data_IF_678076759047
#
_entry.id   IF_678076759047
#
_cell.length_a   1.000
_cell.length_b   1.000
_cell.length_c   1.000
_cell.angle_alpha   90.00
_cell.angle_beta   90.00
_cell.angle_gamma   90.00
#
_symmetry.space_group_name_H-M   'P 1'
#
loop_
_entity.id
_entity.type
_entity.pdbx_description
1 polymer ?
#
# COMPACT_ATOMS: atom_id res chain seq x y z
N UNK A 1 33.52 -1.91 4.89
CA UNK A 1 32.61 -1.98 5.56
C UNK A 1 31.85 -0.44 5.26
N UNK A 2 30.23 -0.97 4.66
CA UNK A 2 29.40 0.49 5.11
C UNK A 2 28.83 0.42 6.14
N UNK A 3 29.42 1.51 7.11
CA UNK A 3 29.15 1.76 8.45
C UNK A 3 27.62 2.57 7.91
N UNK A 4 26.75 2.95 7.22
CA UNK A 4 25.90 2.97 7.56
C UNK A 4 24.65 3.23 9.07
N UNK A 5 25.83 4.15 9.55
CA UNK A 5 24.32 4.32 10.42
C UNK A 5 23.28 5.15 10.36
N UNK A 6 22.62 3.86 9.84
CA UNK A 6 21.04 4.49 9.93
C UNK A 6 20.08 4.84 11.29
N UNK A 7 20.57 6.17 11.52
CA UNK A 7 19.83 6.20 12.61
C UNK A 7 18.41 5.72 12.84
N UNK A 8 18.20 4.84 13.69
CA UNK A 8 16.81 4.09 13.40
C UNK A 8 15.34 5.15 13.82
N UNK A 9 15.74 6.67 14.65
CA UNK A 9 15.25 7.70 15.03
C UNK A 9 14.31 8.23 13.40
N UNK A 10 15.45 8.53 12.51
CA UNK A 10 14.93 8.97 11.27
C UNK A 10 14.08 8.45 10.17
N UNK A 11 14.25 6.84 10.77
CA UNK A 11 13.42 5.76 9.98
C UNK A 11 12.28 5.60 10.66
N UNK A 12 11.93 5.71 12.06
CA UNK A 12 10.71 5.28 12.58
C UNK A 12 9.94 6.79 12.37
N UNK A 13 10.51 8.23 12.21
CA UNK A 13 9.98 9.41 11.89
C UNK A 13 8.83 9.50 10.57
N UNK A 14 10.13 8.85 9.35
CA UNK A 14 9.80 9.37 8.51
C UNK A 14 8.58 8.14 8.04
N UNK A 15 8.73 6.76 8.51
CA UNK A 15 7.23 5.57 8.93
C UNK A 15 6.45 6.15 9.14
N UNK A 16 5.96 6.66 10.11
CA UNK A 16 5.08 7.43 10.86
C UNK A 16 4.50 8.25 10.15
N UNK A 17 5.26 9.37 9.31
CA UNK A 17 4.42 9.97 8.19
C UNK A 17 3.78 9.13 7.18
N UNK A 18 4.27 8.21 6.80
CA UNK A 18 4.05 7.44 5.71
C UNK A 18 2.91 6.06 6.42
N UNK A 19 2.70 6.17 7.98
CA UNK A 19 2.44 4.84 8.17
C UNK A 19 0.74 4.34 7.41
N UNK A 20 -0.39 5.71 7.15
CA UNK A 20 -1.63 5.10 6.80
C UNK A 20 -1.07 4.66 5.13
N UNK A 21 -0.15 5.46 4.34
CA UNK A 21 0.09 4.71 2.97
C UNK A 21 0.62 3.40 2.95
N UNK A 22 1.41 3.19 3.93
CA UNK A 22 2.01 1.63 3.69
C UNK A 22 1.06 1.12 4.40
N UNK A 23 0.23 0.78 5.18
CA UNK A 23 -0.64 0.16 5.94
C UNK A 23 -1.69 0.05 4.31
N UNK A 24 -2.21 0.68 4.20
CA UNK A 24 -2.92 0.96 2.67
C UNK A 24 -2.21 0.00 1.65
N UNK A 25 -1.13 0.03 0.90
CA UNK A 25 -0.21 -1.03 0.87
C UNK A 25 -0.71 -2.26 0.75
N UNK A 26 -0.32 -2.62 2.57
CA UNK A 26 -0.26 -3.75 3.30
C UNK A 26 -1.77 -4.34 2.64
N UNK A 27 -2.36 -3.83 3.25
CA UNK A 27 -4.13 -4.17 2.93
C UNK A 27 -4.45 -4.71 1.20
N UNK A 28 -3.61 -4.05 0.39
CA UNK A 28 -3.89 -4.13 -0.64
C UNK A 28 -3.07 -5.38 -1.06
N UNK A 29 -2.01 -5.61 -1.11
CA UNK A 29 -0.96 -6.96 -1.23
C UNK A 29 -1.81 -8.31 -0.32
N UNK A 30 -2.43 -7.95 0.71
CA UNK A 30 -3.44 -9.09 1.88
C UNK A 30 -4.63 -9.18 1.25
N UNK A 31 -4.92 -9.16 0.02
CA UNK A 31 -6.52 -8.70 -0.34
C UNK A 31 -6.90 -9.97 -0.74
N UNK A 32 -7.99 -10.45 0.08
CA UNK A 32 -8.63 -11.59 -0.07
C UNK A 32 -10.25 -11.97 -0.10
N UNK A 33 -10.97 -10.95 -0.91
CA UNK A 33 -12.28 -10.61 -0.46
C UNK A 33 -12.97 -10.68 -1.94
N UNK A 34 -13.93 -11.19 -1.93
CA UNK A 34 -14.57 -11.12 -3.19
C UNK A 34 -16.18 -10.35 -2.47
N UNK A 35 -16.71 -9.69 -1.43
CA UNK A 35 -17.14 -8.88 -0.71
C UNK A 35 -17.34 -7.56 -0.86
N UNK A 36 -18.83 -7.43 -1.60
CA UNK A 36 -18.84 -5.56 -2.10
C UNK A 36 -18.26 -4.57 -1.18
N UNK A 37 -18.99 -4.96 -0.19
CA UNK A 37 -18.51 -3.80 1.32
C UNK A 37 -17.27 -3.69 1.39
N UNK A 38 -16.55 -4.58 1.89
CA UNK A 38 -14.86 -4.84 1.82
C UNK A 38 -14.48 -3.90 0.66
N UNK A 39 -15.07 -4.48 -0.82
CA UNK A 39 -13.69 -3.99 -2.02
C UNK A 39 -14.28 -2.60 -1.88
N UNK A 40 -15.60 -1.93 -1.32
CA UNK A 40 -16.03 -0.62 -1.45
C UNK A 40 -14.80 0.14 -0.26
N UNK A 41 -15.04 -0.06 0.44
CA UNK A 41 -13.68 0.13 1.46
C UNK A 41 -12.52 0.10 1.47
N UNK A 42 -11.86 -0.76 0.56
CA UNK A 42 -10.79 -0.52 -0.48
C UNK A 42 -10.58 0.60 -1.25
N UNK A 43 -12.10 0.63 -1.92
CA UNK A 43 -12.08 1.65 -3.32
C UNK A 43 -11.96 2.91 -2.21
N UNK A 44 -12.80 3.21 -1.26
CA UNK A 44 -12.22 4.38 -0.47
C UNK A 44 -11.04 5.07 0.10
N UNK A 45 -10.39 3.63 0.21
CA UNK A 45 -9.15 3.93 0.94
C UNK A 45 -8.11 3.96 0.41
N UNK A 46 -7.78 3.83 -1.42
CA UNK A 46 -6.93 4.36 -2.40
C UNK A 46 -7.31 5.51 -2.56
N UNK A 47 -8.79 5.95 -2.64
CA UNK A 47 -8.84 7.22 -2.99
C UNK A 47 -8.50 8.15 -2.18
N UNK A 48 -8.82 7.79 -0.84
CA UNK A 48 -8.21 9.17 -0.19
C UNK A 48 -7.08 8.80 0.50
N UNK A 49 -5.99 7.64 0.53
CA UNK A 49 -4.82 7.30 1.58
C UNK A 49 -3.96 7.89 0.34
N UNK A 50 -4.14 7.06 -0.62
CA UNK A 50 -3.24 7.25 -1.50
C UNK A 50 -3.01 8.26 -2.62
N UNK A 51 -4.63 8.86 -3.32
CA UNK A 51 -4.44 9.42 -4.42
C UNK A 51 -4.92 10.69 -3.85
N UNK A 52 -5.47 11.23 -2.73
CA UNK A 52 -6.38 12.84 -2.43
C UNK A 52 -4.93 12.70 -1.33
N UNK A 53 -4.32 12.34 -0.77
CA UNK A 53 -3.01 12.55 0.11
C UNK A 53 -2.15 13.23 -0.12
N UNK A 54 -1.97 12.79 -1.76
CA UNK A 54 -0.78 13.72 -2.85
C UNK A 54 0.71 13.11 -2.20
N UNK A 55 0.62 11.88 -1.26
CA UNK A 55 2.13 11.60 -1.14
C UNK A 55 3.31 10.69 -1.88
N UNK A 56 2.37 10.52 -3.13
CA UNK A 56 3.32 10.31 -4.23
C UNK A 56 1.82 10.38 -5.82
N UNK A 57 2.89 10.18 -6.72
CA UNK A 57 2.17 10.96 -7.77
C UNK A 57 0.82 9.54 -8.19
N UNK A 58 -0.33 10.14 -8.60
CA UNK A 58 -1.23 8.96 -8.92
C UNK A 58 -1.03 8.23 -9.63
N UNK A 59 -0.30 8.79 -10.89
CA UNK A 59 -0.39 7.68 -11.86
C UNK A 59 0.97 6.54 -11.51
N UNK A 60 1.48 6.78 -10.36
CA UNK A 60 2.70 5.70 -10.41
C UNK A 60 1.61 4.61 -9.15
N UNK A 61 1.11 5.52 -8.29
CA UNK A 61 -0.16 4.11 -6.97
C UNK A 61 -0.86 3.63 -8.43
N UNK A 62 -1.24 3.98 -9.38
CA UNK A 62 -2.48 3.19 -9.94
C UNK A 62 -1.83 1.97 -10.99
N UNK A 63 -0.52 2.20 -11.73
CA UNK A 63 0.56 1.54 -11.40
C UNK A 63 1.06 0.19 -10.42
N UNK A 64 1.23 0.89 -9.39
CA UNK A 64 1.95 -0.10 -8.19
C UNK A 64 0.32 -0.62 -8.11
N UNK A 65 -1.05 -0.29 -7.71
CA UNK A 65 -1.96 -1.41 -7.74
C UNK A 65 -1.96 -2.41 -8.59
N UNK A 66 -2.05 -2.02 -9.63
CA UNK A 66 -1.98 -3.28 -11.12
C UNK A 66 -1.10 -4.16 -10.98
N UNK A 67 0.28 -3.66 -10.43
CA UNK A 67 1.10 -4.12 -10.51
C UNK A 67 1.01 -6.11 -9.50
N UNK A 68 0.81 -5.01 -8.28
CA UNK A 68 -0.06 -5.67 -6.94
C UNK A 68 -1.17 -6.81 -7.27
N UNK A 69 -1.91 -6.59 -8.07
CA UNK A 69 -3.24 -7.65 -8.44
C UNK A 69 -2.41 -8.89 -9.28
N UNK A 70 -1.33 -9.30 -8.72
CA UNK A 70 -0.60 -10.46 -9.68
C UNK A 70 0.19 -11.06 -8.73
N UNK A 71 0.44 -10.29 -7.45
CA UNK A 71 0.94 -11.49 -6.57
C UNK A 71 -0.05 -11.14 -5.45
N UNK A 72 -1.68 -10.55 -5.51
CA UNK A 72 -2.85 -10.74 -4.54
C UNK A 72 -3.30 -12.31 -4.73
N UNK A 73 -2.82 -13.15 -5.64
CA UNK A 73 -2.60 -14.57 -5.98
C UNK A 73 -4.31 -14.47 -5.66
N UNK A 74 -4.75 -14.80 -7.14
CA UNK A 74 -5.52 -15.76 -8.09
C UNK A 74 -5.43 -17.14 -7.29
N UNK A 75 -6.79 -17.60 -6.71
CA UNK A 75 -6.53 -18.70 -6.65
C UNK A 75 -6.54 -19.50 -7.82
N UNK A 76 -5.33 -19.56 -7.91
CA UNK A 76 -4.95 -20.93 -8.83
C UNK A 76 -5.09 -21.79 -8.19
N UNK A 77 -6.62 -22.05 -7.86
CA UNK A 77 -7.14 -23.70 -7.50
C UNK A 77 -5.49 -24.85 -7.84
N UNK A 78 -4.59 -25.43 -6.71
CA UNK A 78 -4.15 -26.79 -6.26
C UNK A 78 -5.50 -27.42 -6.76
#
# INVERSE_FOLDING_TARGET
>A
MYDQDVNPSKYNKLRSIYKSYLDSYIALYQLKTEKEEELMSIYKMIKTELIDSKKYHPTNVIKDILDIIQYNNRYAKS
#
